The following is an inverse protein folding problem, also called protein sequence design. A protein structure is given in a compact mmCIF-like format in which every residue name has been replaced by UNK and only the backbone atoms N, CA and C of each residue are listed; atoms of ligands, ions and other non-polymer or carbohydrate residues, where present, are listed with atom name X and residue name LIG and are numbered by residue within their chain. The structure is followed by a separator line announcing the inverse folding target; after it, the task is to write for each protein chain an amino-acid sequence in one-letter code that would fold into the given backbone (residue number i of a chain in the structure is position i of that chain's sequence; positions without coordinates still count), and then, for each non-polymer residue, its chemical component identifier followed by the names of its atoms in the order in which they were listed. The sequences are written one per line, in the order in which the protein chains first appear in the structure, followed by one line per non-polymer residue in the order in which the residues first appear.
data_IF_417058744532
#
_entry.id   IF_417058744532
#
_cell.length_a   1.000
_cell.length_b   1.000
_cell.length_c   1.000
_cell.angle_alpha   90.00
_cell.angle_beta   90.00
_cell.angle_gamma   90.00
#
_symmetry.space_group_name_H-M   'P 1'
#
loop_
_entity.id
_entity.type
_entity.pdbx_description
1 polymer ?
#
# COMPACT_ATOMS: atom_id res chain seq x y z
N UNK A 1 19.43 -35.36 5.20
CA UNK A 1 17.60 -35.17 5.71
C UNK A 1 17.18 -33.72 5.29
N UNK A 2 16.77 -33.80 4.06
CA UNK A 2 15.91 -32.24 3.37
C UNK A 2 15.22 -31.89 4.38
N UNK A 3 15.06 -31.28 5.05
CA UNK A 3 14.32 -29.97 5.80
C UNK A 3 13.22 -28.99 5.89
N UNK A 4 12.43 -29.88 4.40
CA UNK A 4 11.61 -29.28 3.74
C UNK A 4 10.35 -28.59 4.55
N UNK A 5 10.87 -26.79 4.45
CA UNK A 5 9.94 -25.99 5.36
C UNK A 5 8.11 -25.98 4.64
N UNK A 6 7.24 -26.79 5.40
CA UNK A 6 6.19 -26.94 4.90
C UNK A 6 5.31 -25.54 5.60
N UNK A 7 4.60 -25.20 4.88
CA UNK A 7 4.11 -23.46 5.17
C UNK A 7 2.52 -24.37 4.44
N UNK A 8 1.55 -23.26 5.59
CA UNK A 8 0.25 -23.85 5.30
C UNK A 8 -0.82 -22.84 4.00
N UNK A 9 0.34 -21.68 3.90
CA UNK A 9 -0.30 -21.39 2.71
C UNK A 9 1.40 -20.56 2.10
N UNK A 10 1.39 -20.57 0.93
CA UNK A 10 2.32 -19.84 0.03
C UNK A 10 2.13 -18.80 -1.19
N UNK A 11 2.51 -17.79 -0.98
CA UNK A 11 2.00 -16.48 -1.23
C UNK A 11 2.89 -16.41 -2.39
N UNK A 12 2.38 -16.05 -3.82
CA UNK A 12 3.68 -15.58 -4.70
C UNK A 12 3.53 -14.02 -5.34
N UNK A 13 4.41 -13.37 -4.84
CA UNK A 13 4.49 -11.89 -5.39
C UNK A 13 4.25 -11.22 -3.74
N UNK A 14 5.70 -10.29 -3.49
CA UNK A 14 5.41 -9.78 -2.24
C UNK A 14 5.58 -8.10 -2.66
N UNK A 15 4.66 -7.84 -3.34
CA UNK A 15 3.65 -6.53 -3.58
C UNK A 15 2.71 -6.40 -2.60
N UNK A 16 2.52 -4.81 -2.79
CA UNK A 16 0.96 -4.90 -1.92
C UNK A 16 0.29 -5.63 -1.49
N UNK A 17 -0.31 -6.66 -2.74
CA UNK A 17 -1.49 -7.63 -2.56
C UNK A 17 -0.68 -8.30 -1.93
N UNK A 18 0.42 -9.20 -2.25
CA UNK A 18 0.86 -10.25 -1.61
C UNK A 18 1.05 -10.01 -0.31
N UNK A 19 1.52 -9.28 0.82
CA UNK A 19 1.73 -8.30 1.94
C UNK A 19 0.49 -8.48 2.29
N UNK A 20 -0.47 -7.10 1.93
CA UNK A 20 -2.00 -7.28 2.37
C UNK A 20 -2.52 -8.52 2.76
N UNK A 21 -2.10 -9.70 1.69
CA UNK A 21 -2.98 -11.30 2.18
C UNK A 21 -2.17 -12.12 3.25
N UNK A 22 -0.86 -12.05 2.97
CA UNK A 22 -0.22 -12.11 4.32
C UNK A 22 -0.58 -11.97 5.33
N UNK A 23 -0.58 -10.87 5.90
CA UNK A 23 -0.98 -9.43 7.17
C UNK A 23 -2.42 -10.25 7.39
N UNK A 24 -3.71 -10.44 6.03
CA UNK A 24 -4.55 -10.44 7.00
C UNK A 24 -5.02 -11.92 6.97
N UNK A 25 -4.22 -12.90 6.52
CA UNK A 25 -4.38 -14.42 7.00
C UNK A 25 -3.94 -14.29 8.42
N UNK A 26 -2.71 -13.59 8.89
CA UNK A 26 -2.14 -14.01 9.73
C UNK A 26 -2.93 -13.15 11.19
N UNK A 27 -3.89 -12.08 10.92
CA UNK A 27 -4.89 -11.02 11.33
C UNK A 27 -6.06 -12.34 11.89
N UNK A 28 -6.41 -13.33 10.93
CA UNK A 28 -7.25 -14.00 10.73
C UNK A 28 -6.97 -15.43 11.81
N UNK A 29 -6.18 -15.87 11.86
CA UNK A 29 -5.14 -16.79 12.12
C UNK A 29 -3.72 -16.85 12.19
N UNK A 30 -3.16 -16.46 13.64
CA UNK A 30 -1.51 -16.65 14.04
C UNK A 30 -0.83 -17.56 13.77
N UNK A 31 -1.35 -18.66 13.83
CA UNK A 31 -0.68 -19.64 14.01
C UNK A 31 -0.64 -20.48 12.89
N UNK A 32 -1.18 -19.51 11.47
CA UNK A 32 -0.50 -20.30 10.35
C UNK A 32 0.99 -19.83 9.62
N UNK A 33 1.66 -20.47 9.17
CA UNK A 33 2.96 -20.19 8.47
C UNK A 33 2.37 -20.17 7.24
N UNK A 34 2.83 -19.01 6.82
CA UNK A 34 2.50 -18.31 5.72
C UNK A 34 4.20 -18.10 5.24
N UNK A 35 4.75 -18.35 4.43
CA UNK A 35 5.34 -18.58 3.06
C UNK A 35 4.84 -16.92 1.84
N UNK A 36 5.79 -16.51 1.38
CA UNK A 36 5.92 -15.56 0.44
C UNK A 36 7.35 -15.47 -0.34
N UNK A 37 6.90 -15.60 -1.65
CA UNK A 37 8.00 -15.67 -2.82
C UNK A 37 7.95 -14.83 -3.48
N UNK A 38 8.92 -13.97 -4.22
CA UNK A 38 8.79 -13.04 -5.13
C UNK A 38 9.95 -13.32 -6.19
N UNK A 39 10.29 -13.20 -7.50
CA UNK A 39 11.07 -13.38 -8.44
C UNK A 39 12.15 -11.87 -8.19
N UNK A 40 11.53 -10.60 -7.88
CA UNK A 40 12.58 -9.87 -7.01
C UNK A 40 13.34 -9.60 -5.76
N UNK A 41 14.49 -9.31 -5.45
CA UNK A 41 15.18 -8.93 -4.08
C UNK A 41 14.52 -7.57 -3.95
N UNK A 42 14.81 -7.33 -2.79
CA UNK A 42 13.64 -6.28 -1.69
C UNK A 42 15.00 -5.55 -1.47
N UNK A 43 15.19 -3.83 -1.29
CA UNK A 43 13.98 -3.24 -2.20
C UNK A 43 14.17 -3.41 -3.58
N UNK A 44 13.49 -2.92 -4.48
CA UNK A 44 13.16 -3.28 -5.35
C UNK A 44 12.37 -2.30 -6.17
N UNK A 45 12.76 -1.42 -7.11
CA UNK A 45 11.76 -0.12 -7.84
C UNK A 45 10.44 -1.19 -8.99
N UNK A 46 9.26 -0.28 -8.87
CA UNK A 46 8.41 -0.37 -9.24
C UNK A 46 7.45 0.73 -9.86
N UNK A 47 7.39 0.24 -10.85
CA UNK A 47 6.23 0.72 -11.93
C UNK A 47 5.23 1.11 -11.18
N UNK A 48 4.93 2.31 -10.52
CA UNK A 48 3.40 2.33 -9.54
C UNK A 48 3.27 3.94 -9.60
N UNK A 49 2.28 4.37 -9.46
CA UNK A 49 1.96 6.04 -9.19
C UNK A 49 2.40 5.56 -7.72
N UNK A 50 3.34 6.92 -6.92
CA UNK A 50 3.51 6.79 -5.72
C UNK A 50 2.93 7.34 -5.32
N UNK A 51 1.46 7.71 -5.24
CA UNK A 51 0.06 8.11 -4.77
C UNK A 51 -0.50 7.43 -3.76
N UNK A 52 -0.59 7.27 -2.53
CA UNK A 52 -1.12 7.03 -1.56
C UNK A 52 -3.09 7.56 -0.96
N UNK A 53 -3.68 7.13 -1.63
CA UNK A 53 -5.23 7.27 -1.61
C UNK A 53 -5.75 6.68 -0.12
N UNK A 54 -7.00 7.05 -0.15
CA UNK A 54 -8.10 6.75 0.73
C UNK A 54 -8.05 5.05 0.50
N UNK A 55 -8.31 4.43 -0.09
CA UNK A 55 -8.16 2.91 0.24
C UNK A 55 -7.24 2.33 0.88
N UNK A 56 -5.87 2.52 0.81
CA UNK A 56 -4.53 2.43 1.00
C UNK A 56 -4.95 2.77 2.67
N UNK A 57 -5.11 3.73 2.87
CA UNK A 57 -5.42 4.55 4.41
C UNK A 57 -5.84 3.43 4.74
N UNK A 58 -7.12 3.34 4.66
CA UNK A 58 -8.54 2.24 5.58
C UNK A 58 -7.64 1.06 5.82
N UNK A 59 -6.89 0.48 4.40
CA UNK A 59 -6.14 -1.09 4.72
C UNK A 59 -5.34 -0.91 5.68
N UNK A 60 -4.49 0.37 5.43
CA UNK A 60 -3.31 0.35 6.80
C UNK A 60 -4.02 0.20 8.46
N UNK A 61 -4.81 1.65 8.32
CA UNK A 61 -5.78 1.20 9.88
C UNK A 61 -6.32 -0.13 9.67
N UNK A 62 -6.89 -1.03 9.33
CA UNK A 62 -7.17 -1.86 9.40
C UNK A 62 -6.12 -2.87 10.24
N UNK A 63 -5.09 -2.93 9.50
CA UNK A 63 -3.98 -3.81 10.02
C UNK A 63 -3.22 -2.68 11.45
N UNK A 64 -3.50 -1.62 11.99
CA UNK A 64 -2.86 -0.91 13.05
C UNK A 64 -1.46 -0.64 12.38
N UNK A 65 -1.26 -0.05 10.84
CA UNK A 65 0.12 0.09 10.41
C UNK A 65 -0.19 1.74 9.90
N UNK A 66 -1.14 2.71 10.10
CA UNK A 66 -1.13 3.50 9.76
C UNK A 66 0.15 4.81 10.09
N UNK A 67 0.85 4.10 11.00
CA UNK A 67 2.00 5.07 11.49
C UNK A 67 2.74 4.93 10.68
N UNK A 68 3.26 4.38 9.58
CA UNK A 68 4.15 4.10 8.57
C UNK A 68 4.03 5.50 7.59
N UNK A 69 2.98 6.34 7.70
CA UNK A 69 2.97 7.16 6.86
C UNK A 69 2.62 8.61 7.95
N UNK A 70 3.03 8.56 8.90
CA UNK A 70 3.43 9.42 10.24
C UNK A 70 4.05 10.89 9.42
N UNK A 71 5.50 10.56 8.88
CA UNK A 71 6.45 11.69 8.21
C UNK A 71 5.99 11.94 6.63
N UNK A 72 5.22 11.06 5.89
CA UNK A 72 4.76 11.43 4.73
C UNK A 72 4.37 12.23 4.40
N UNK A 73 4.74 13.08 3.06
CA UNK A 73 4.05 14.31 2.50
C UNK A 73 3.15 14.09 2.07
N UNK A 74 1.59 14.84 2.50
CA UNK A 74 0.34 15.16 1.69
C UNK A 74 0.59 16.11 0.96
N UNK A 75 -0.24 15.15 0.00
CA UNK A 75 -0.82 15.82 -1.56
C UNK A 75 -2.16 17.00 -1.04
N UNK A 76 -1.70 17.93 -1.54
CA UNK A 76 -2.84 19.44 -0.99
C UNK A 76 -3.73 19.76 -2.45
N UNK A 77 -3.02 19.34 -3.44
CA UNK A 77 -3.33 20.10 -5.01
C UNK A 77 -2.94 18.91 -5.88
N UNK A 78 -3.54 18.85 -7.01
CA UNK A 78 -2.93 17.90 -8.11
C UNK A 78 -3.28 19.26 -9.59
N UNK A 79 -2.00 19.37 -10.22
CA UNK A 79 -2.53 20.16 -11.68
C UNK A 79 -2.05 19.15 -12.84
N UNK A 80 -2.91 19.12 -13.72
CA UNK A 80 -3.03 18.48 -15.28
C UNK A 80 -2.42 19.38 -16.39
N UNK A 81 -1.85 19.42 -16.78
CA UNK A 81 -1.28 20.32 -18.35
C UNK A 81 -2.07 19.22 -19.51
N UNK A 82 -2.28 19.73 -20.26
CA UNK A 82 -2.76 19.84 -21.24
C UNK A 82 -1.43 19.72 -22.42
N UNK A 83 -1.29 19.32 -23.83
CA UNK A 83 -0.53 19.71 -24.98
C UNK A 83 -0.22 20.91 -25.08
N UNK A 84 -1.25 22.19 -24.83
CA UNK A 84 -1.12 23.53 -25.35
C UNK A 84 -0.48 24.02 -23.93
N UNK A 85 -0.06 23.56 -23.18
CA UNK A 85 0.24 24.21 -21.28
C UNK A 85 -0.85 24.54 -20.70
N UNK A 86 -2.14 24.39 -21.40
CA UNK A 86 -3.61 25.02 -20.43
C UNK A 86 -3.32 23.85 -19.08
N UNK A 87 -3.27 24.17 -18.14
CA UNK A 87 -3.33 23.46 -17.21
C UNK A 87 -4.56 23.67 -16.02
N UNK A 88 -5.18 22.62 -15.65
CA UNK A 88 -6.05 22.97 -14.68
C UNK A 88 -5.66 22.37 -13.60
N UNK A 89 -5.35 23.13 -12.12
CA UNK A 89 -5.69 23.11 -10.74
C UNK A 89 -6.92 22.85 -10.12
N UNK A 90 -6.45 21.65 -9.50
CA UNK A 90 -7.64 20.85 -8.83
C UNK A 90 -7.13 20.70 -7.35
N UNK A 91 -7.34 21.13 -6.33
CA UNK A 91 -7.73 21.27 -4.80
C UNK A 91 -8.17 19.89 -3.99
N UNK A 92 -7.72 19.14 -3.64
CA UNK A 92 -7.78 18.03 -2.62
C UNK A 92 -8.78 19.08 -1.64
N UNK A 93 -10.27 18.87 -1.69
CA UNK A 93 -11.30 19.15 -0.53
C UNK A 93 -10.32 18.62 0.85
N UNK A 94 -10.36 19.69 1.54
CA UNK A 94 -10.37 19.64 3.11
C UNK A 94 -12.10 19.06 4.30
N UNK A 95 -12.39 17.67 3.88
CA UNK A 95 -13.30 17.05 4.05
C UNK A 95 -13.36 16.78 5.39
N UNK A 96 -14.67 16.88 6.44
CA UNK A 96 -14.90 17.12 8.02
C UNK A 96 -14.24 15.51 8.75
N UNK A 97 -14.23 14.57 7.54
CA UNK A 97 -13.40 13.77 8.21
C UNK A 97 -11.89 13.50 7.48
N UNK A 98 -11.05 13.63 8.69
CA UNK A 98 -9.82 14.05 7.91
C UNK A 98 -9.25 12.74 6.83
N UNK A 99 -9.71 11.52 6.92
CA UNK A 99 -8.94 10.19 5.97
C UNK A 99 -10.22 10.03 4.99
N UNK A 100 -11.04 10.64 4.60
CA UNK A 100 -11.47 10.40 3.45
C UNK A 100 -10.97 11.13 2.06
N UNK A 101 -9.97 11.90 2.15
CA UNK A 101 -9.57 13.21 1.03
C UNK A 101 -7.98 12.71 1.29
N UNK A 102 -7.22 12.20 1.84
CA UNK A 102 -5.78 12.65 2.35
C UNK A 102 -5.19 11.78 1.21
N UNK A 103 -4.18 11.93 0.13
CA UNK A 103 -3.06 11.17 -0.44
C UNK A 103 -2.13 11.83 0.11
N UNK A 104 -1.09 10.83 0.57
CA UNK A 104 0.29 11.31 0.54
C UNK A 104 1.31 10.25 -0.85
N UNK A 105 2.52 10.90 -0.55
CA UNK A 105 3.60 10.37 -1.83
C UNK A 105 4.82 9.98 -1.49
#
# INVERSE_FOLDING_TARGET
MNNAKIYDVLIVGAGPSGSNTAISFKNLNPDLKIGIIDKAIFPRDKSCGDAIGPGVINALKRFNNEHILEDEPQVISTSLFGPDDIGIQNYIPKVKNKDDSVVYV
#
